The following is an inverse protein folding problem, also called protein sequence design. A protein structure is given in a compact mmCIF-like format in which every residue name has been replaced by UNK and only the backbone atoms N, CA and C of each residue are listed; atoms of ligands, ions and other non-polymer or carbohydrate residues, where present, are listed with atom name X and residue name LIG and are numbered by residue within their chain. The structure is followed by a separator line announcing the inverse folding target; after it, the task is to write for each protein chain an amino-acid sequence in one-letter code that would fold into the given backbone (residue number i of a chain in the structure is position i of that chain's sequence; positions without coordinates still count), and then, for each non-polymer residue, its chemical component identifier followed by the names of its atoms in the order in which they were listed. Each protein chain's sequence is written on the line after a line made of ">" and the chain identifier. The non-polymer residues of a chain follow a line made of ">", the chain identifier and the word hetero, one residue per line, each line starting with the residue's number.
data_IF_417203715151
#
_entry.id   IF_417203715151
#
_cell.length_a   1.000
_cell.length_b   1.000
_cell.length_c   1.000
_cell.angle_alpha   90.00
_cell.angle_beta   90.00
_cell.angle_gamma   90.00
#
_symmetry.space_group_name_H-M   'P 1'
#
loop_
_entity.id
_entity.type
_entity.pdbx_description
1 polymer ?
#
# COMPACT_ATOMS: atom_id res chain seq x y z
N UNK A 1 -12.52 10.19 -2.18
CA UNK A 1 -11.08 10.40 -2.23
C UNK A 1 -10.47 9.32 -1.85
N UNK A 2 -9.64 9.26 -2.85
CA UNK A 2 -8.44 7.69 -2.71
C UNK A 2 -7.60 7.63 -1.94
N UNK A 3 -7.48 6.60 -0.92
CA UNK A 3 -6.53 6.69 -0.13
C UNK A 3 -5.48 5.14 -0.77
N UNK A 4 -5.46 4.80 -1.87
CA UNK A 4 -4.32 3.91 -2.20
C UNK A 4 -4.34 4.77 -4.22
N UNK A 5 -2.87 4.51 -4.07
CA UNK A 5 -2.90 4.30 -5.67
C UNK A 5 -3.20 3.20 -6.77
N UNK A 6 -4.27 3.23 -7.38
CA UNK A 6 -4.51 2.34 -7.94
C UNK A 6 -3.92 2.94 -10.02
N UNK A 7 -2.71 1.91 -10.32
CA UNK A 7 -2.34 2.03 -11.38
C UNK A 7 -1.62 0.74 -12.21
N UNK A 8 -1.21 1.03 -13.18
CA UNK A 8 -0.52 0.01 -14.56
C UNK A 8 0.83 0.43 -14.67
N UNK A 9 1.76 -0.27 -14.54
CA UNK A 9 3.18 -0.20 -14.66
C UNK A 9 3.73 -1.62 -15.61
N UNK A 10 4.73 -0.99 -16.63
CA UNK A 10 5.05 -1.65 -16.97
C UNK A 10 6.68 -1.80 -16.96
N UNK A 11 7.19 -2.63 -16.25
CA UNK A 11 8.59 -2.52 -16.05
C UNK A 11 9.76 -3.35 -16.91
N UNK A 12 10.55 -2.61 -18.15
CA UNK A 12 11.10 -3.58 -18.53
C UNK A 12 11.88 -4.71 -18.25
N UNK A 13 11.74 -5.86 -19.22
CA UNK A 13 12.42 -7.08 -18.64
C UNK A 13 13.69 -7.20 -19.58
N UNK A 14 14.99 -7.99 -19.02
CA UNK A 14 16.27 -8.16 -19.24
C UNK A 14 16.06 -9.06 -20.59
N UNK A 15 15.07 -9.94 -20.56
CA UNK A 15 15.35 -10.82 -21.90
C UNK A 15 14.62 -10.79 -23.35
N UNK A 16 14.04 -9.25 -23.27
CA UNK A 16 13.16 -8.30 -24.16
C UNK A 16 11.94 -8.24 -23.55
N UNK A 17 10.99 -6.98 -24.42
CA UNK A 17 9.48 -7.19 -23.33
C UNK A 17 9.37 -6.25 -22.41
N UNK A 18 8.49 -6.68 -21.40
CA UNK A 18 8.02 -5.85 -20.32
C UNK A 18 7.61 -6.76 -18.95
N UNK A 19 7.58 -6.83 -17.80
CA UNK A 19 6.80 -7.32 -16.81
C UNK A 19 5.66 -6.26 -16.35
N UNK A 20 4.56 -6.97 -15.93
CA UNK A 20 3.14 -6.28 -16.48
C UNK A 20 2.80 -5.97 -14.87
N UNK A 21 2.80 -4.78 -13.80
CA UNK A 21 1.98 -4.73 -12.57
C UNK A 21 0.48 -4.09 -12.30
N UNK A 22 0.37 -4.93 -11.65
CA UNK A 22 -1.19 -4.21 -11.07
C UNK A 22 -0.77 -3.58 -10.09
N UNK A 23 -0.63 -2.82 -10.11
CA UNK A 23 -0.07 -1.13 -8.70
C UNK A 23 -1.37 -1.01 -7.78
N UNK A 24 -1.12 -0.97 -6.28
CA UNK A 24 -2.20 -1.24 -5.32
C UNK A 24 -1.02 -0.57 -4.75
N UNK A 25 -0.54 0.57 -4.05
CA UNK A 25 0.58 1.32 -3.10
C UNK A 25 -0.87 2.21 -2.28
N UNK A 26 -0.80 1.89 -1.10
CA UNK A 26 -1.44 2.71 0.34
C UNK A 26 -0.87 4.35 0.28
N UNK A 27 -1.25 5.44 -0.13
CA UNK A 27 -0.73 6.43 0.01
C UNK A 27 -0.49 6.86 1.58
N UNK A 28 -1.32 5.92 2.48
CA UNK A 28 -1.30 6.46 3.76
C UNK A 28 0.30 5.65 4.46
N UNK A 29 0.91 4.94 3.62
CA UNK A 29 1.87 4.12 4.33
C UNK A 29 3.14 5.27 3.89
N UNK A 30 4.00 6.28 4.25
CA UNK A 30 4.98 7.09 3.94
C UNK A 30 5.84 6.47 2.97
N UNK A 31 5.90 7.54 1.63
CA UNK A 31 6.96 6.46 0.63
C UNK A 31 7.46 7.60 -0.23
N UNK A 32 8.59 7.86 -0.44
CA UNK A 32 8.58 8.68 -1.29
C UNK A 32 9.33 7.89 -2.73
N UNK A 33 9.21 6.89 -3.26
CA UNK A 33 8.53 5.88 -4.44
C UNK A 33 7.80 5.01 -4.64
N UNK A 34 7.22 4.82 -5.75
CA UNK A 34 6.21 3.66 -6.13
C UNK A 34 6.62 2.60 -5.57
N UNK A 35 5.54 2.08 -4.46
CA UNK A 35 6.29 0.75 -3.66
C UNK A 35 5.27 -0.39 -3.97
N UNK A 36 5.91 -1.29 -4.36
CA UNK A 36 5.43 -2.49 -5.30
C UNK A 36 5.03 -3.49 -4.46
N UNK A 37 5.81 -3.54 -2.73
CA UNK A 37 4.97 -4.37 -2.19
C UNK A 37 3.67 -4.92 -1.73
N UNK A 38 3.03 -4.48 -2.11
CA UNK A 38 1.54 -4.46 -2.21
C UNK A 38 1.01 -4.83 -3.30
N UNK A 39 1.61 -4.35 -4.46
CA UNK A 39 0.98 -4.66 -5.64
C UNK A 39 1.60 -5.83 -6.40
N UNK A 40 0.89 -6.49 -7.90
CA UNK A 40 0.96 -7.94 -8.34
C UNK A 40 1.44 -8.04 -9.22
N UNK A 41 2.90 -8.77 -9.85
CA UNK A 41 2.81 -9.21 -11.31
C UNK A 41 1.67 -10.00 -11.98
N UNK A 42 1.24 -9.16 -12.94
CA UNK A 42 0.01 -10.00 -13.65
C UNK A 42 0.58 -11.02 -14.77
N UNK A 43 -0.37 -12.20 -14.26
CA UNK A 43 0.76 -13.45 -15.14
C UNK A 43 1.51 -14.52 -14.28
N UNK A 44 1.83 -13.62 -13.03
CA UNK A 44 2.85 -13.93 -12.19
C UNK A 44 4.49 -13.48 -12.03
N UNK A 45 5.25 -14.03 -11.43
CA UNK A 45 6.51 -13.47 -10.96
C UNK A 45 7.50 -13.09 -12.18
N UNK A 46 7.16 -14.18 -13.33
CA UNK A 46 7.67 -14.55 -14.33
C UNK A 46 7.67 -14.51 -15.66
N UNK A 47 6.16 -13.79 -15.70
CA UNK A 47 5.84 -13.43 -17.44
C UNK A 47 6.23 -12.41 -17.67
N UNK A 48 6.35 -12.49 -18.85
CA UNK A 48 7.01 -11.32 -19.59
C UNK A 48 6.04 -11.33 -20.91
N UNK A 49 5.75 -9.96 -20.84
CA UNK A 49 5.12 -9.46 -22.21
C UNK A 49 5.81 -9.19 -23.85
N UNK A 50 5.78 -9.35 -24.45
CA UNK A 50 6.27 -8.80 -25.52
C UNK A 50 5.56 -7.37 -25.74
N UNK A 51 5.97 -6.15 -26.65
CA UNK A 51 5.26 -4.93 -27.18
C UNK A 51 5.35 -4.99 -28.76
N UNK A 52 3.67 -5.57 -28.84
CA UNK A 52 3.28 -6.19 -29.56
C UNK A 52 1.50 -6.37 -29.23
N UNK A 53 0.59 -6.67 -30.28
CA UNK A 53 -0.89 -6.25 -30.15
C UNK A 53 -1.05 -7.05 -28.71
N UNK A 54 -0.17 -8.41 -28.14
CA UNK A 54 -0.92 -8.99 -27.33
C UNK A 54 -0.21 -8.81 -25.75
N UNK A 55 0.44 -7.80 -25.72
CA UNK A 55 1.41 -6.78 -24.58
C UNK A 55 0.09 -5.26 -24.23
N UNK A 56 -0.28 -5.07 -25.35
CA UNK A 56 -0.95 -3.57 -25.23
C UNK A 56 -2.65 -4.40 -24.90
N UNK A 57 -2.95 -5.47 -25.67
CA UNK A 57 -4.39 -6.02 -24.44
C UNK A 57 -4.12 -6.05 -23.78
N UNK A 58 -2.45 -6.96 -22.96
CA UNK A 58 -2.67 -6.84 -21.43
C UNK A 58 -2.89 -6.10 -20.59
N UNK A 59 -2.42 -4.99 -21.26
CA UNK A 59 -2.49 -3.69 -20.24
C UNK A 59 -3.46 -3.12 -20.43
N UNK A 60 -4.29 -2.78 -21.16
CA UNK A 60 -5.79 -2.60 -21.21
C UNK A 60 -6.77 -3.25 -20.61
N UNK A 61 -6.89 -4.65 -20.50
CA UNK A 61 -6.68 -5.73 -19.51
C UNK A 61 -6.58 -5.22 -17.92
N UNK A 62 -5.63 -4.90 -17.91
CA UNK A 62 -5.26 -4.84 -16.73
C UNK A 62 -5.71 -3.61 -16.07
N UNK A 63 -5.71 -2.47 -16.51
CA UNK A 63 -6.38 -1.17 -16.76
C UNK A 63 -7.83 -1.33 -16.48
N UNK A 64 -8.34 -2.21 -17.19
CA UNK A 64 -9.62 -2.42 -16.52
C UNK A 64 -9.84 -3.10 -15.22
N UNK A 65 -9.43 -3.66 -14.97
CA UNK A 65 -8.81 -4.95 -13.26
C UNK A 65 -8.95 -3.89 -12.25
N UNK A 66 -7.28 -2.65 -12.49
CA UNK A 66 -7.34 -2.11 -11.89
C UNK A 66 -8.45 -1.32 -11.53
N UNK A 67 -8.90 -0.53 -12.01
CA UNK A 67 -10.11 0.55 -12.25
C UNK A 67 -11.17 0.09 -11.17
N UNK A 68 -11.58 -1.20 -11.92
CA UNK A 68 -12.73 -1.93 -10.81
C UNK A 68 -12.21 -2.05 -9.55
N UNK A 69 -11.10 -2.12 -9.00
CA UNK A 69 -10.86 -2.81 -7.60
C UNK A 69 -10.44 -1.44 -7.13
N UNK A 70 -9.91 -0.28 -7.42
CA UNK A 70 -9.86 1.09 -7.08
C UNK A 70 -11.93 1.67 -6.97
N UNK A 71 -12.63 0.95 -7.24
CA UNK A 71 -14.06 1.08 -6.54
C UNK A 71 -14.85 0.50 -5.61
N UNK A 72 -14.15 -0.29 -5.65
CA UNK A 72 -14.22 -1.53 -4.30
C UNK A 72 -14.46 -0.86 -3.25
N UNK A 73 -15.38 -1.31 -2.50
CA UNK A 73 -15.77 -0.94 -1.00
C UNK A 73 -15.04 -0.79 0.07
N UNK A 74 -14.22 -2.13 0.04
CA UNK A 74 -12.95 -2.40 0.67
C UNK A 74 -11.42 -1.99 0.05
N UNK A 75 -11.37 -0.96 -1.17
CA UNK A 75 -10.02 -0.77 -1.49
C UNK A 75 -8.87 -0.03 -0.87
N UNK A 76 -9.50 0.24 0.56
CA UNK A 76 -8.53 1.13 1.47
C UNK A 76 -7.56 -0.28 2.13
N UNK A 77 -8.23 -1.14 2.37
CA UNK A 77 -7.34 -2.39 2.53
C UNK A 77 -6.64 -3.32 1.77
N UNK A 78 -5.29 -2.98 1.53
CA UNK A 78 -4.59 -3.59 1.07
C UNK A 78 -3.99 -5.14 1.81
N UNK A 79 -4.45 -6.52 1.19
CA UNK A 79 -3.43 -7.10 1.53
C UNK A 79 -2.56 -7.72 0.68
N UNK A 80 -1.71 -7.90 0.88
CA UNK A 80 -0.29 -7.92 -0.03
C UNK A 80 -0.19 -9.24 -0.25
N UNK A 81 0.40 -9.93 -1.77
CA UNK A 81 0.61 -11.46 -2.26
C UNK A 81 1.78 -11.53 -1.59
N UNK A 82 1.70 -12.45 -1.18
CA UNK A 82 2.63 -13.43 -0.12
C UNK A 82 2.74 -13.45 1.11
N UNK A 83 1.61 -13.00 2.40
CA UNK A 83 1.55 -13.22 3.66
C UNK A 83 1.81 -12.13 4.59
N UNK A 84 1.65 -12.14 5.71
CA UNK A 84 1.39 -10.87 6.64
C UNK A 84 2.77 -10.47 7.35
N UNK A 85 3.54 -11.42 7.34
CA UNK A 85 4.59 -11.35 8.33
C UNK A 85 5.88 -9.83 8.42
N UNK A 86 5.69 -9.08 7.59
CA UNK A 86 6.35 -7.90 7.41
C UNK A 86 5.34 -6.63 8.69
N UNK A 87 6.20 -5.81 9.78
CA UNK A 87 6.35 -4.80 10.01
C UNK A 87 5.75 -3.77 9.12
N UNK A 88 6.25 -3.20 8.10
CA UNK A 88 5.45 -2.36 7.63
C UNK A 88 3.86 -2.65 6.94
N UNK A 89 4.05 -3.92 6.63
CA UNK A 89 2.38 -4.43 6.39
C UNK A 89 1.28 -4.08 7.08
N UNK A 90 2.24 -5.26 8.43
CA UNK A 90 0.85 -4.93 10.08
C UNK A 90 0.65 -3.10 10.40
N UNK A 91 1.61 -2.53 9.87
CA UNK A 91 1.43 -1.26 10.09
C UNK A 91 -0.21 -1.04 9.15
N UNK A 92 0.50 -0.98 7.56
CA UNK A 92 -0.24 -0.79 6.46
C UNK A 92 -1.83 -1.19 7.07
N UNK A 93 -1.75 -2.37 7.09
CA UNK A 93 -2.96 -3.01 7.61
C UNK A 93 -3.55 -2.09 8.92
N UNK A 94 -3.27 -1.68 9.79
CA UNK A 94 -3.91 -1.24 10.87
C UNK A 94 -4.50 0.41 10.74
N UNK A 95 -3.41 0.85 9.43
CA UNK A 95 -3.86 2.11 9.30
C UNK A 95 -5.47 2.12 8.72
N UNK A 96 -5.21 0.71 7.94
CA UNK A 96 -6.46 0.81 6.38
C UNK A 96 -7.67 0.39 7.46
N UNK A 97 -7.83 -0.39 8.99
CA UNK A 97 -8.54 -0.48 9.71
C UNK A 97 -9.20 0.69 10.49
N UNK A 98 -8.05 1.68 10.85
CA UNK A 98 -8.08 2.91 11.32
C UNK A 98 -9.57 4.12 10.25
N UNK A 99 -8.86 3.74 8.80
CA UNK A 99 -9.82 4.72 8.26
C UNK A 99 -11.43 4.03 7.83
N UNK A 100 -11.62 2.49 8.46
CA UNK A 100 -12.56 1.51 7.80
C UNK A 100 -13.53 1.72 9.87
N UNK A 101 -13.20 2.75 10.54
CA UNK A 101 -13.44 2.75 11.88
C UNK A 101 -13.46 1.56 12.73
N UNK A 102 -12.63 0.65 12.26
CA UNK A 102 -12.77 -0.96 13.06
C UNK A 102 -11.18 -0.71 14.06
N UNK A 103 -11.22 0.28 14.87
CA UNK A 103 -10.20 1.03 16.29
C UNK A 103 -9.93 -0.23 16.83
N UNK A 104 -10.40 -1.14 17.42
CA UNK A 104 -9.90 -2.18 17.82
C UNK A 104 -9.35 -3.26 17.38
N UNK A 105 -9.48 -3.36 16.17
CA UNK A 105 -8.89 -4.46 15.31
C UNK A 105 -7.61 -3.53 14.59
N UNK A 106 -7.70 -2.80 14.86
CA UNK A 106 -6.35 -1.56 14.50
C UNK A 106 -5.22 -1.78 15.80
N UNK A 107 -5.98 -1.89 16.67
CA UNK A 107 -5.07 -1.44 18.07
C UNK A 107 -4.52 -3.34 18.19
N UNK A 108 -4.95 -4.29 17.98
CA UNK A 108 -4.27 -5.06 17.74
C UNK A 108 -3.12 -5.64 16.73
N UNK A 109 -3.19 -5.18 15.70
CA UNK A 109 -2.93 -5.38 14.84
C UNK A 109 -1.45 -4.04 14.87
N UNK A 110 -1.53 -3.33 15.42
CA UNK A 110 -0.68 -2.46 16.03
C UNK A 110 0.43 -2.84 17.05
N UNK A 111 -0.33 -3.77 17.70
CA UNK A 111 0.79 -4.80 18.92
C UNK A 111 1.02 -5.70 18.06
N UNK A 112 1.26 -6.14 17.46
CA UNK A 112 2.04 -7.10 16.79
C UNK A 112 3.42 -6.13 15.73
N UNK A 113 2.80 -5.48 15.27
CA UNK A 113 4.01 -4.48 14.82
C UNK A 113 4.84 -3.56 15.27
N UNK A 114 4.61 -3.56 16.45
CA UNK A 114 5.42 -2.84 18.24
C UNK A 114 6.10 -4.11 18.50
N UNK A 115 5.90 -5.24 18.75
CA UNK A 115 6.58 -6.51 18.95
C UNK A 115 7.99 -6.78 17.93
N UNK A 116 8.04 -6.29 16.38
CA UNK A 116 9.00 -6.61 15.97
C UNK A 116 10.15 -5.90 16.23
N UNK A 117 11.29 -7.25 16.31
CA UNK A 117 12.52 -6.82 16.66
C UNK A 117 13.13 -6.11 15.68
N UNK A 118 13.26 -4.53 14.99
CA UNK A 118 13.75 -3.87 14.23
C UNK A 118 15.08 -4.14 14.48
N UNK A 119 15.79 -4.68 13.26
CA UNK A 119 17.12 -4.74 12.94
C UNK A 119 17.57 -3.00 12.10
N UNK A 120 17.12 -2.69 11.31
CA UNK A 120 17.54 -1.39 10.78
C UNK A 120 16.86 -0.01 11.46
N UNK A 121 16.99 0.72 11.08
CA UNK A 121 16.88 2.16 10.99
C UNK A 121 15.43 2.30 11.05
N UNK A 122 15.17 1.91 9.52
CA UNK A 122 14.17 2.07 8.91
C UNK A 122 12.91 1.39 9.24
N UNK A 123 13.08 0.19 9.98
CA UNK A 123 12.35 -0.71 11.02
C UNK A 123 12.04 -0.20 12.07
N UNK A 124 12.87 0.64 13.19
CA UNK A 124 12.76 1.41 14.39
C UNK A 124 11.59 2.22 13.99
N UNK A 125 11.98 3.74 12.92
CA UNK A 125 10.63 4.55 12.63
C UNK A 125 9.32 3.66 12.16
N UNK A 126 9.80 2.72 11.71
CA UNK A 126 7.67 1.63 11.64
C UNK A 126 7.47 1.74 12.64
N UNK A 127 8.20 0.71 13.88
CA UNK A 127 7.82 0.26 15.30
C UNK A 127 7.26 1.85 15.81
N UNK A 128 8.29 3.09 15.79
CA UNK A 128 7.98 4.35 16.83
C UNK A 128 6.56 4.42 16.17
N UNK A 129 6.49 4.81 15.09
CA UNK A 129 5.30 5.36 14.22
C UNK A 129 3.99 4.41 14.78
N UNK A 130 4.17 3.15 14.37
CA UNK A 130 3.21 1.85 15.23
C UNK A 130 2.96 1.92 16.62
N UNK A 131 3.67 2.44 17.17
CA UNK A 131 3.94 2.67 18.77
C UNK A 131 2.82 4.05 19.07
N UNK A 132 3.51 4.94 18.16
CA UNK A 132 2.29 6.80 18.56
C UNK A 132 0.92 6.49 17.90
N UNK A 133 0.70 5.58 16.67
CA UNK A 133 -0.97 5.63 16.59
C UNK A 133 -1.29 4.25 17.56
N UNK A 134 -1.09 3.75 17.85
CA UNK A 134 -1.04 2.51 18.66
C UNK A 134 -1.80 3.16 20.47
N UNK A 135 -1.16 4.03 21.06
CA UNK A 135 -1.22 4.91 22.08
C UNK A 135 -2.01 6.19 21.86
N UNK A 136 -1.92 7.18 20.82
CA UNK A 136 -3.29 7.50 20.39
C UNK A 136 -4.63 6.46 20.60
N UNK A 137 -4.68 5.63 19.78
CA UNK A 137 -6.00 4.76 19.57
C UNK A 137 -6.51 4.45 21.29
N UNK A 138 -5.65 3.79 21.94
CA UNK A 138 -5.76 3.68 23.69
C UNK A 138 -6.39 4.73 24.35
N UNK A 139 -5.68 5.91 24.01
CA UNK A 139 -6.03 6.87 24.67
C UNK A 139 -7.46 7.66 23.97
N UNK A 140 -8.15 7.04 22.87
CA UNK A 140 -9.46 7.83 22.42
C UNK A 140 -8.98 8.81 21.92
N UNK A 141 -7.70 8.77 21.06
CA UNK A 141 -7.42 10.49 20.18
C UNK A 141 -7.61 9.89 18.88
N UNK A 142 -8.86 8.96 18.09
CA UNK A 142 -9.29 9.00 16.55
C UNK A 142 -9.16 10.47 16.38
N UNK A 143 -9.50 11.51 16.53
CA UNK A 143 -9.25 12.42 15.61
C UNK A 143 -7.78 12.67 15.03
N UNK A 144 -6.55 12.61 16.26
CA UNK A 144 -5.59 13.33 16.11
C UNK A 144 -4.58 12.14 14.63
N UNK A 145 -5.19 10.80 15.15
CA UNK A 145 -5.03 9.66 14.40
C UNK A 145 -5.09 9.77 13.22
N UNK A 146 -6.48 10.24 12.45
CA UNK A 146 -6.88 10.17 11.37
C UNK A 146 -6.47 11.84 10.45
N UNK A 147 -5.95 12.59 11.25
CA UNK A 147 -5.10 13.70 11.20
C UNK A 147 -3.57 13.60 10.02
N UNK A 148 -2.91 12.43 11.29
CA UNK A 148 -1.79 11.65 10.98
C UNK A 148 -1.76 11.12 9.90
N UNK A 149 -2.64 9.97 9.75
CA UNK A 149 -3.10 9.55 8.40
C UNK A 149 -3.27 10.43 7.54
N UNK A 150 -4.01 11.25 7.27
CA UNK A 150 -4.54 12.06 6.26
C UNK A 150 -3.15 13.05 5.81
N UNK A 151 -2.24 13.17 6.52
CA UNK A 151 -0.98 14.24 6.22
C UNK A 151 -0.11 13.37 5.89
N UNK A 152 0.39 12.16 6.22
CA UNK A 152 1.05 10.93 5.43
C UNK A 152 0.41 10.77 4.33
N UNK A 153 -0.73 10.78 4.06
CA UNK A 153 -1.26 10.43 2.41
C UNK A 153 -0.99 11.65 1.54
N UNK A 154 -1.02 13.26 2.29
CA UNK A 154 -0.86 14.17 1.10
C UNK A 154 0.69 14.16 1.32
N UNK A 155 1.75 14.07 2.24
CA UNK A 155 3.06 13.85 2.08
C UNK A 155 3.72 12.60 1.04
N UNK A 156 2.93 11.56 1.25
CA UNK A 156 3.42 10.75 -0.11
C UNK A 156 3.07 10.73 -1.03
N UNK A 157 1.52 11.57 -1.49
CA UNK A 157 1.37 11.88 -2.96
C UNK A 157 2.00 12.56 -3.31
N UNK A 158 2.16 13.64 -2.56
CA UNK A 158 3.32 15.09 -3.20
C UNK A 158 4.83 14.98 -3.65
N UNK A 159 5.27 13.59 -2.83
CA UNK A 159 6.79 13.42 -2.94
C UNK A 159 6.86 12.30 -4.10
N UNK A 160 5.89 11.41 -4.54
CA UNK A 160 5.77 10.59 -5.70
C UNK A 160 4.98 11.49 -6.55
N UNK A 161 4.88 12.96 -6.82
CA UNK A 161 3.92 13.47 -7.92
C UNK A 161 2.77 13.15 -8.60
N UNK A 162 1.82 12.66 -7.17
CA UNK A 162 0.75 12.53 -7.67
C UNK A 162 -0.35 13.66 -6.94
N UNK A 163 -1.46 14.22 -7.20
CA UNK A 163 -2.16 15.58 -7.10
C UNK A 163 -3.58 14.45 -6.40
N UNK A 164 -3.90 14.55 -5.33
CA UNK A 164 -4.85 14.43 -4.49
C UNK A 164 -6.41 15.09 -5.50
N UNK A 165 -7.24 13.83 -5.74
CA UNK A 165 -8.79 15.33 -6.19
C UNK A 165 -9.53 14.55 -5.29
#
# INVERSE_FOLDING_TARGET
>A
MSWVLYGVLAERSSSGGFHLWDVRMPLYVQSSVIDLTWSERVGGGTRVWDTNAAGAQAIAETERSVAAAAEAPDSVLLLPPGGADNVRMQAARAYGLVLEGATDAAVEVLGRACRYDAKYPWERDLVARASEIREMLVAHRLSDVLDRIAGWRATTARTIGIRLT
#
